data_IF_357751281718
#
_entry.id   IF_357751281718
#
_cell.length_a   1.000
_cell.length_b   1.000
_cell.length_c   1.000
_cell.angle_alpha   90.00
_cell.angle_beta   90.00
_cell.angle_gamma   90.00
#
_symmetry.space_group_name_H-M   'P 1'
#
loop_
_entity.id
_entity.type
_entity.pdbx_description
1 polymer ?
#
# COMPACT_ATOMS: atom_id res chain seq x y z
N UNK A 1 -11.05 -43.67 -8.43
CA UNK A 1 -10.23 -44.03 -7.71
C UNK A 1 -10.21 -43.73 -6.10
N UNK A 2 -9.33 -44.51 -5.45
CA UNK A 2 -9.45 -44.16 -3.76
C UNK A 2 -8.99 -42.59 -2.98
N UNK A 3 -9.59 -42.72 -2.41
CA UNK A 3 -9.17 -41.10 -1.35
C UNK A 3 -7.66 -41.07 -1.21
N UNK A 4 -7.01 -40.24 -1.51
CA UNK A 4 -5.71 -40.13 -1.37
C UNK A 4 -5.11 -40.32 -0.01
N UNK A 5 -3.98 -41.11 -0.31
CA UNK A 5 -3.95 -41.92 1.44
C UNK A 5 -2.63 -41.08 1.76
N UNK A 6 -1.97 -40.18 1.03
CA UNK A 6 -0.98 -39.51 1.18
C UNK A 6 -1.22 -37.83 0.58
N UNK A 7 -0.34 -37.01 1.33
CA UNK A 7 -0.49 -35.77 1.13
C UNK A 7 1.03 -34.95 0.83
N UNK A 8 1.23 -34.26 0.22
CA UNK A 8 2.56 -33.75 -0.49
C UNK A 8 2.59 -32.65 1.14
N UNK A 9 2.09 -32.50 1.82
CA UNK A 9 1.51 -31.23 2.84
C UNK A 9 1.78 -32.15 4.06
N UNK A 10 2.16 -33.24 4.32
CA UNK A 10 2.46 -34.14 5.30
C UNK A 10 1.19 -35.21 5.70
N UNK A 11 0.96 -35.33 6.53
CA UNK A 11 -0.03 -36.20 7.55
C UNK A 11 -1.47 -35.58 7.17
N UNK A 12 -2.31 -36.40 6.58
CA UNK A 12 -3.44 -36.13 6.27
C UNK A 12 -4.18 -35.68 7.81
N UNK A 13 -4.72 -34.71 8.22
CA UNK A 13 -5.38 -35.20 9.09
C UNK A 13 -7.00 -34.85 8.90
N UNK A 14 -7.78 -34.63 8.51
CA UNK A 14 -8.87 -34.44 7.69
C UNK A 14 -9.03 -34.20 6.03
N UNK A 15 -10.04 -35.36 5.42
CA UNK A 15 -10.26 -35.55 3.95
C UNK A 15 -11.83 -35.89 4.37
N UNK A 16 -12.41 -35.09 3.73
CA UNK A 16 -13.91 -35.25 3.36
C UNK A 16 -13.95 -35.18 1.59
N UNK A 17 -14.71 -36.09 1.07
CA UNK A 17 -15.07 -36.11 -0.41
C UNK A 17 -16.22 -34.98 -0.37
N UNK A 18 -15.85 -34.09 -1.01
CA UNK A 18 -17.06 -32.97 -1.49
C UNK A 18 -17.60 -32.80 -2.25
N UNK A 19 -17.15 -33.45 -3.32
CA UNK A 19 -17.77 -33.59 -4.86
C UNK A 19 -17.13 -35.56 -5.33
N UNK A 20 -18.12 -35.94 -6.44
CA UNK A 20 -17.33 -37.54 -6.73
C UNK A 20 -15.81 -36.93 -7.28
N UNK A 21 -14.58 -37.51 -6.51
CA UNK A 21 -13.84 -37.25 -7.30
C UNK A 21 -13.05 -36.28 -6.28
N UNK A 22 -14.03 -35.72 -5.77
CA UNK A 22 -13.46 -33.68 -5.30
C UNK A 22 -13.19 -34.07 -4.31
N UNK A 23 -11.57 -33.85 -3.21
CA UNK A 23 -11.89 -34.06 -1.75
C UNK A 23 -11.24 -32.52 -1.13
N UNK A 24 -11.83 -31.78 -0.05
CA UNK A 24 -11.07 -31.00 1.30
C UNK A 24 -10.47 -31.76 1.84
N UNK A 25 -9.14 -31.54 1.77
CA UNK A 25 -8.00 -31.90 2.84
C UNK A 25 -7.16 -31.10 3.87
N UNK A 26 -6.96 -31.17 5.04
CA UNK A 26 -6.36 -30.53 6.09
C UNK A 26 -5.42 -31.09 6.26
N UNK A 27 -4.27 -30.96 6.05
CA UNK A 27 -2.48 -31.20 6.25
C UNK A 27 -2.14 -30.89 7.50
N UNK A 28 -0.99 -31.17 7.98
CA UNK A 28 0.00 -30.57 8.98
C UNK A 28 0.81 -29.16 8.20
N UNK A 29 0.94 -29.67 7.29
CA UNK A 29 1.26 -28.26 6.70
C UNK A 29 0.43 -27.20 5.52
N UNK A 30 -0.93 -27.92 5.48
CA UNK A 30 -1.22 -27.33 4.24
C UNK A 30 -2.78 -27.70 4.53
N UNK A 31 -3.85 -26.55 3.46
CA UNK A 31 -5.08 -27.54 3.33
C UNK A 31 -5.03 -26.99 2.13
N UNK A 32 -6.68 -27.84 1.17
CA UNK A 32 -7.16 -26.83 0.25
C UNK A 32 -8.18 -28.18 -0.77
N UNK A 33 -8.10 -27.76 -1.81
CA UNK A 33 -8.63 -28.75 -3.09
C UNK A 33 -7.89 -29.79 -3.47
N UNK A 34 -8.34 -31.26 -3.71
CA UNK A 34 -7.53 -31.98 -4.09
C UNK A 34 -8.61 -33.22 -5.15
N UNK A 35 -8.68 -33.08 -6.58
CA UNK A 35 -8.92 -33.70 -7.44
C UNK A 35 -8.20 -35.69 -7.56
N UNK A 36 -8.93 -36.12 -7.99
CA UNK A 36 -8.16 -37.01 -9.23
C UNK A 36 -8.07 -36.76 -10.47
N UNK A 37 -6.70 -37.08 -10.92
CA UNK A 37 -6.06 -36.68 -11.97
C UNK A 37 -6.33 -36.91 -13.50
N UNK A 38 -6.98 -37.50 -13.27
CA UNK A 38 -8.36 -38.09 -14.75
C UNK A 38 -9.40 -37.64 -14.89
N UNK A 39 -10.31 -37.19 -13.32
CA UNK A 39 -11.23 -36.29 -13.34
C UNK A 39 -10.81 -35.04 -14.10
N UNK A 40 -9.97 -34.64 -12.96
CA UNK A 40 -9.26 -33.24 -13.32
C UNK A 40 -9.20 -32.44 -14.77
N UNK A 41 -8.50 -33.34 -15.43
CA UNK A 41 -8.36 -33.18 -17.20
C UNK A 41 -9.90 -33.08 -17.77
N UNK A 42 -11.20 -33.49 -16.83
CA UNK A 42 -12.55 -33.64 -17.73
C UNK A 42 -13.21 -32.36 -17.06
N UNK A 43 -12.69 -32.30 -15.69
CA UNK A 43 -13.75 -31.29 -15.26
C UNK A 43 -13.23 -30.26 -15.20
N UNK A 44 -11.53 -29.58 -15.38
CA UNK A 44 -10.83 -28.47 -15.10
C UNK A 44 -10.49 -27.83 -16.73
N UNK A 45 -10.60 -26.55 -16.49
CA UNK A 45 -9.52 -26.19 -17.98
C UNK A 45 -8.37 -26.29 -17.62
N UNK A 46 -7.42 -26.27 -19.14
CA UNK A 46 -6.29 -26.12 -19.21
C UNK A 46 -5.13 -25.25 -18.33
N UNK A 47 -6.15 -23.71 -17.97
CA UNK A 47 -5.18 -22.68 -17.15
C UNK A 47 -5.19 -23.65 -15.12
N UNK A 48 -6.16 -23.78 -14.84
CA UNK A 48 -6.55 -24.34 -13.87
C UNK A 48 -5.99 -25.40 -13.21
N UNK A 49 -5.69 -26.36 -14.22
CA UNK A 49 -4.81 -27.50 -14.15
C UNK A 49 -2.95 -27.28 -13.69
N UNK A 50 -2.74 -26.31 -14.45
CA UNK A 50 -1.56 -25.77 -14.52
C UNK A 50 -1.17 -24.97 -13.00
N UNK A 51 -2.14 -24.24 -12.40
CA UNK A 51 -2.24 -23.40 -10.83
C UNK A 51 -2.09 -25.20 -9.83
N UNK A 52 -2.24 -25.84 -10.12
CA UNK A 52 -2.40 -27.54 -9.19
C UNK A 52 -1.15 -27.96 -9.41
N UNK A 53 -0.44 -28.99 -8.23
CA UNK A 53 0.44 -29.82 -8.13
C UNK A 53 0.01 -31.23 -8.38
N UNK A 54 0.48 -31.82 -9.02
CA UNK A 54 0.56 -33.10 -9.28
C UNK A 54 1.12 -33.95 -8.86
N UNK A 55 0.70 -35.00 -7.94
CA UNK A 55 1.37 -36.16 -6.85
C UNK A 55 0.81 -37.52 -7.32
N UNK A 56 1.00 -38.59 -7.51
CA UNK A 56 0.11 -39.50 -7.25
C UNK A 56 -0.56 -39.61 -8.67
N UNK A 57 -1.70 -39.89 -8.51
CA UNK A 57 -3.04 -40.18 -9.10
C UNK A 57 -3.61 -38.76 -8.95
N UNK A 58 -3.54 -37.83 -8.40
CA UNK A 58 -3.94 -36.68 -8.04
C UNK A 58 -3.45 -35.19 -8.26
N UNK A 59 -4.24 -34.39 -7.91
CA UNK A 59 -3.78 -32.90 -8.63
C UNK A 59 -4.17 -31.59 -7.16
N UNK A 60 -3.11 -31.38 -6.54
CA UNK A 60 -3.33 -30.55 -5.22
C UNK A 60 -3.34 -29.07 -5.48
N UNK A 61 -4.52 -28.56 -4.93
CA UNK A 61 -4.33 -26.75 -5.01
C UNK A 61 -4.47 -26.52 -3.69
N UNK A 62 -3.41 -25.87 -2.98
CA UNK A 62 -3.28 -25.27 -1.87
C UNK A 62 -4.40 -23.97 -1.64
N UNK A 63 -4.16 -23.88 -0.12
CA UNK A 63 -5.28 -22.85 0.06
C UNK A 63 -5.88 -21.47 -0.45
N UNK A 64 -4.84 -21.01 -0.64
CA UNK A 64 -4.72 -19.68 -2.21
C UNK A 64 -5.60 -20.70 -3.46
N UNK A 65 -4.88 -21.41 -3.96
CA UNK A 65 -5.01 -21.59 -5.04
C UNK A 65 -6.51 -22.29 -5.30
N UNK A 66 -7.26 -22.97 -4.39
CA UNK A 66 -8.38 -23.45 -4.23
C UNK A 66 -9.66 -22.80 -4.41
N UNK A 67 -9.42 -21.72 -4.53
CA UNK A 67 -10.46 -20.45 -5.38
C UNK A 67 -10.62 -21.20 -6.51
N UNK A 68 -9.46 -21.13 -7.38
CA UNK A 68 -9.87 -22.05 -9.02
C UNK A 68 -10.44 -22.80 -9.16
N UNK A 69 -10.00 -24.26 -8.95
CA UNK A 69 -11.12 -25.07 -8.88
C UNK A 69 -12.24 -25.37 -8.00
N UNK A 70 -12.75 -24.91 -7.26
CA UNK A 70 -13.93 -24.24 -6.69
C UNK A 70 -14.68 -23.36 -7.02
N UNK A 71 -14.16 -22.47 -8.05
CA UNK A 71 -14.83 -21.79 -8.95
C UNK A 71 -15.51 -22.30 -10.06
N UNK A 72 -14.62 -23.42 -10.61
CA UNK A 72 -15.36 -24.06 -11.99
C UNK A 72 -16.03 -25.20 -11.85
N UNK A 73 -15.88 -25.77 -10.74
CA UNK A 73 -16.81 -26.72 -10.24
C UNK A 73 -17.55 -25.71 -9.61
N UNK A 74 -17.86 -25.15 -9.06
CA UNK A 74 -19.43 -24.82 -8.79
C UNK A 74 -19.88 -24.07 -9.99
N UNK A 75 -19.38 -23.85 -10.36
CA UNK A 75 -20.02 -23.48 -12.21
C UNK A 75 -20.70 -24.65 -12.57
N UNK A 76 -20.27 -25.78 -12.34
CA UNK A 76 -20.23 -26.99 -13.42
C UNK A 76 -21.61 -27.63 -12.40
N UNK A 77 -22.33 -27.63 -11.04
CA UNK A 77 -22.64 -27.94 -10.03
C UNK A 77 -21.49 -29.76 -9.59
N UNK A 78 -20.52 -29.33 -9.72
CA UNK A 78 -20.00 -30.73 -9.49
C UNK A 78 -19.38 -30.87 -7.79
N UNK A 79 -19.78 -29.95 -7.27
CA UNK A 79 -19.36 -29.85 -5.56
C UNK A 79 -20.42 -30.62 -4.97
N UNK A 80 -20.98 -31.50 -4.36
CA UNK A 80 -22.01 -31.91 -3.77
C UNK A 80 -22.62 -31.42 -2.06
N UNK A 81 -21.28 -31.42 -1.45
CA UNK A 81 -21.49 -30.57 -0.02
C UNK A 81 -21.69 -30.07 0.30
N UNK A 82 -22.99 -29.68 1.18
CA UNK A 82 -23.55 -28.30 1.31
C UNK A 82 -22.82 -27.59 2.20
N UNK A 83 -21.99 -27.91 3.09
CA UNK A 83 -20.90 -26.71 3.89
C UNK A 83 -20.08 -25.90 3.50
N UNK A 84 -19.69 -27.21 2.22
CA UNK A 84 -18.17 -26.50 1.26
C UNK A 84 -19.43 -25.48 0.61
N UNK A 85 -20.18 -25.60 -0.63
CA UNK A 85 -21.10 -25.01 -1.11
C UNK A 85 -21.48 -23.78 -0.44
N UNK A 86 -21.94 -23.50 1.14
CA UNK A 86 -22.36 -22.39 1.95
C UNK A 86 -20.82 -21.31 2.08
N UNK A 87 -20.08 -22.26 2.26
CA UNK A 87 -18.09 -21.87 2.59
C UNK A 87 -17.92 -20.46 1.53
N UNK A 88 -18.18 -21.41 0.48
CA UNK A 88 -17.52 -20.93 -1.33
C UNK A 88 -18.25 -19.80 -2.00
N UNK A 89 -19.75 -19.83 -1.33
CA UNK A 89 -20.74 -18.66 -2.04
C UNK A 89 -20.92 -18.81 -3.00
N UNK A 90 -20.97 -17.88 -4.18
CA UNK A 90 -21.23 -17.78 -5.40
C UNK A 90 -19.94 -17.55 -6.11
N UNK A 91 -20.39 -18.54 -7.16
CA UNK A 91 -19.02 -18.02 -8.64
C UNK A 91 -18.34 -16.95 -8.53
N UNK A 92 -19.51 -15.72 -8.44
CA UNK A 92 -18.86 -14.69 -8.67
C UNK A 92 -18.17 -14.20 -7.69
N UNK A 93 -18.53 -14.58 -6.66
CA UNK A 93 -17.66 -14.12 -4.89
C UNK A 93 -16.36 -14.31 -5.21
N UNK A 94 -16.31 -15.27 -5.58
CA UNK A 94 -15.20 -16.56 -5.75
C UNK A 94 -14.45 -15.72 -6.69
N UNK A 95 -14.88 -15.29 -7.97
CA UNK A 95 -14.41 -14.35 -9.03
C UNK A 95 -13.74 -13.17 -8.57
N UNK A 96 -14.00 -12.16 -7.60
CA UNK A 96 -13.93 -11.11 -7.20
C UNK A 96 -13.02 -11.45 -6.48
N UNK A 97 -12.86 -12.53 -5.40
CA UNK A 97 -11.98 -12.72 -4.34
C UNK A 97 -10.78 -13.58 -4.94
N UNK A 98 -10.93 -14.49 -5.76
CA UNK A 98 -9.88 -14.94 -6.84
C UNK A 98 -9.19 -13.69 -7.67
N UNK A 99 -9.05 -12.54 -7.72
CA UNK A 99 -8.36 -11.60 -7.95
C UNK A 99 -7.20 -11.32 -7.14
N UNK A 100 -7.66 -11.64 -5.91
CA UNK A 100 -6.35 -11.76 -4.48
C UNK A 100 -5.85 -12.77 -4.56
N UNK A 101 -6.07 -13.61 -4.57
CA UNK A 101 -5.56 -14.90 -4.36
C UNK A 101 -4.70 -15.33 -5.98
N UNK A 102 -5.16 -15.24 -6.47
CA UNK A 102 -5.13 -15.86 -8.19
C UNK A 102 -4.94 -14.99 -9.37
N UNK A 103 -5.04 -13.84 -9.53
CA UNK A 103 -4.99 -12.94 -10.45
C UNK A 103 -4.55 -13.45 -11.38
N UNK A 104 -3.56 -14.37 -11.68
CA UNK A 104 -3.18 -14.92 -13.07
C UNK A 104 -3.93 -15.91 -13.84
N UNK A 105 -5.33 -16.36 -12.94
CA UNK A 105 -6.36 -17.19 -13.44
C UNK A 105 -7.54 -16.12 -13.26
N UNK A 106 -7.94 -15.29 -12.76
CA UNK A 106 -9.18 -14.36 -12.17
C UNK A 106 -9.01 -12.85 -13.39
N UNK A 107 -7.52 -12.29 -13.19
CA UNK A 107 -7.18 -11.38 -13.47
C UNK A 107 -7.06 -10.51 -12.52
N UNK A 108 -6.89 -9.07 -12.87
CA UNK A 108 -6.47 -8.03 -11.79
C UNK A 108 -7.55 -6.98 -11.52
N UNK A 109 -7.04 -6.71 -10.13
CA UNK A 109 -8.31 -5.37 -9.98
C UNK A 109 -8.06 -4.28 -10.41
N UNK A 110 -9.31 -3.74 -11.24
CA UNK A 110 -9.55 -2.64 -11.91
C UNK A 110 -8.81 -1.06 -11.43
N UNK A 111 -8.31 -0.60 -12.13
CA UNK A 111 -7.53 0.45 -11.63
C UNK A 111 -8.54 1.81 -10.82
N UNK A 112 -8.39 2.51 -9.99
CA UNK A 112 -9.26 3.06 -9.69
C UNK A 112 -9.47 4.55 -10.92
N UNK A 113 -10.55 4.78 -11.18
CA UNK A 113 -11.26 5.85 -11.97
C UNK A 113 -11.08 7.21 -11.76
N UNK A 114 -11.09 7.41 -9.94
CA UNK A 114 -11.46 8.69 -9.62
C UNK A 114 -10.97 8.67 -8.41
N UNK A 115 -10.66 9.65 -7.46
CA UNK A 115 -10.06 9.55 -5.95
C UNK A 115 -11.43 10.14 -5.31
N UNK A 116 -11.51 10.29 -4.04
CA UNK A 116 -12.62 11.44 -3.34
C UNK A 116 -12.28 12.42 -3.36
N UNK A 117 -11.05 13.06 -4.45
CA UNK A 117 -11.35 14.65 -4.01
C UNK A 117 -11.04 14.42 -5.88
N UNK A 118 -11.08 13.88 -6.44
CA UNK A 118 -11.72 14.10 -7.70
C UNK A 118 -10.88 13.37 -9.19
N UNK A 119 -10.47 13.75 -10.01
CA UNK A 119 -9.86 13.40 -11.26
C UNK A 119 -8.29 13.21 -10.92
N UNK A 120 -7.88 11.86 -11.14
CA UNK A 120 -6.39 11.68 -11.23
C UNK A 120 -5.53 12.19 -12.12
N UNK A 121 -4.95 13.10 -11.73
CA UNK A 121 -3.95 13.64 -12.67
C UNK A 121 -2.55 12.72 -12.69
N UNK A 122 -2.00 12.29 -11.85
CA UNK A 122 -0.72 10.83 -12.19
C UNK A 122 -0.85 9.99 -10.94
N UNK A 123 -0.39 8.74 -11.80
CA UNK A 123 -0.77 7.09 -10.66
C UNK A 123 0.93 6.59 -11.13
N UNK A 124 0.82 5.98 -9.73
CA UNK A 124 1.73 5.12 -10.08
C UNK A 124 1.73 3.68 -9.78
N UNK A 125 1.73 2.59 -10.03
CA UNK A 125 1.30 1.14 -9.96
C UNK A 125 2.40 0.48 -8.67
N UNK A 126 1.65 0.08 -8.01
CA UNK A 126 2.83 -0.29 -7.13
C UNK A 126 2.34 -1.81 -7.35
N UNK A 127 1.56 -2.47 -6.99
CA UNK A 127 1.29 -3.86 -7.05
C UNK A 127 -0.36 -3.92 -7.44
N UNK A 128 -0.69 -5.02 -7.83
CA UNK A 128 -2.15 -5.55 -8.24
C UNK A 128 -2.95 -5.29 -6.96
N UNK A 129 -4.14 -3.73 -7.28
CA UNK A 129 -4.78 -3.15 -6.21
C UNK A 129 -4.05 -2.32 -5.22
N UNK A 130 -2.96 -1.87 -5.67
CA UNK A 130 -2.06 -0.67 -4.65
C UNK A 130 -1.79 0.11 -5.93
N UNK A 131 -2.06 1.21 -5.12
CA UNK A 131 -1.58 2.33 -5.89
C UNK A 131 -1.01 3.77 -5.47
N UNK A 132 -0.08 4.37 -5.70
CA UNK A 132 0.27 5.87 -5.18
C UNK A 132 -0.70 6.78 -6.38
N UNK A 133 -1.64 7.40 -6.58
CA UNK A 133 -2.22 8.55 -7.18
C UNK A 133 -2.05 10.15 -6.62
N UNK A 134 -2.14 10.49 -7.55
CA UNK A 134 -2.24 12.47 -7.50
C UNK A 134 -3.67 12.93 -7.91
N UNK A 135 -4.04 13.68 -7.02
CA UNK A 135 -5.30 14.43 -7.34
C UNK A 135 -5.58 15.68 -6.65
N UNK A 136 -5.57 16.93 -7.63
CA UNK A 136 -5.46 18.31 -7.23
C UNK A 136 -4.09 18.79 -6.19
N UNK A 137 -3.49 18.15 -7.11
CA UNK A 137 -1.32 18.08 -6.34
C UNK A 137 -0.90 17.43 -5.19
N UNK A 138 -1.82 16.60 -4.83
CA UNK A 138 -1.76 15.70 -3.48
C UNK A 138 -1.62 14.11 -3.59
N UNK A 139 -0.56 13.83 -3.04
CA UNK A 139 -0.61 12.21 -3.67
C UNK A 139 -0.82 11.76 -2.25
N UNK A 140 -1.40 10.20 -2.48
CA UNK A 140 -2.19 9.32 -1.67
C UNK A 140 -1.87 7.80 -2.43
N UNK A 141 -1.99 7.43 -0.75
CA UNK A 141 -1.65 5.49 -1.14
C UNK A 141 -3.32 5.28 -1.21
N UNK A 142 -3.65 4.26 -2.58
CA UNK A 142 -5.02 4.11 -2.94
C UNK A 142 -4.81 2.33 -2.87
N UNK A 143 -5.73 1.64 -1.54
CA UNK A 143 -5.57 0.26 -1.29
C UNK A 143 -7.14 -0.02 -1.82
N UNK A 144 -6.88 -1.31 -2.22
CA UNK A 144 -8.01 -1.96 -2.40
C UNK A 144 -8.98 -2.85 -1.57
N UNK A 145 -10.25 -2.41 -1.38
CA UNK A 145 -10.59 -2.78 -0.06
C UNK A 145 -10.79 -4.36 0.11
N UNK A 146 -10.57 -5.93 -0.51
CA UNK A 146 -10.27 -7.02 -0.20
C UNK A 146 -8.90 -7.06 -0.14
N UNK A 147 -7.69 -6.32 -0.20
CA UNK A 147 -6.80 -6.14 0.06
C UNK A 147 -6.25 -5.66 1.42
N UNK A 148 -7.07 -4.61 1.60
CA UNK A 148 -7.49 -3.77 3.13
C UNK A 148 -8.31 -5.29 3.71
N UNK A 149 -9.17 -5.50 3.50
CA UNK A 149 -9.80 -7.09 4.63
C UNK A 149 -8.40 -7.72 4.91
N UNK A 150 -7.96 -8.43 3.99
CA UNK A 150 -7.26 -9.24 4.20
C UNK A 150 -5.78 -8.90 4.86
N UNK A 151 -5.20 -7.80 4.88
CA UNK A 151 -3.66 -7.71 5.10
C UNK A 151 -3.72 -6.08 6.08
N UNK A 152 -4.54 -5.47 6.07
CA UNK A 152 -4.84 -4.44 7.17
C UNK A 152 -5.44 -4.47 8.50
N UNK A 153 -5.10 -4.17 9.50
CA UNK A 153 -5.83 -4.08 10.72
C UNK A 153 -6.79 -2.93 10.79
N UNK A 154 -8.39 -3.36 11.63
CA UNK A 154 -9.03 -2.54 11.95
C UNK A 154 -8.67 -1.18 12.06
N UNK A 155 -7.53 -0.43 12.51
CA UNK A 155 -7.12 0.49 12.97
C UNK A 155 -6.27 1.42 11.72
N UNK A 156 -5.97 0.36 10.40
CA UNK A 156 -5.63 1.09 9.65
C UNK A 156 -6.84 1.59 8.62
N UNK A 157 -7.98 1.02 8.59
CA UNK A 157 -9.30 0.74 7.59
C UNK A 157 -9.97 2.10 8.25
N UNK A 158 -10.09 2.64 9.33
CA UNK A 158 -10.42 3.56 9.82
C UNK A 158 -10.10 4.79 9.88
N UNK A 159 -8.73 4.40 9.43
CA UNK A 159 -7.77 6.11 9.24
C UNK A 159 -8.42 6.57 7.72
N UNK A 160 -9.11 5.96 6.54
CA UNK A 160 -9.55 6.52 5.28
C UNK A 160 -10.69 6.37 4.86
N UNK A 161 -10.70 7.22 4.16
CA UNK A 161 -12.10 7.08 3.37
C UNK A 161 -12.56 6.10 2.35
N UNK A 162 -13.89 5.51 1.90
CA UNK A 162 -13.64 4.42 1.52
C UNK A 162 -14.32 4.99 -0.06
N UNK A 163 -13.93 5.40 -1.45
CA UNK A 163 -14.60 5.77 -2.36
C UNK A 163 -14.27 4.44 -3.66
N UNK A 164 -15.58 4.25 -4.39
CA UNK A 164 -15.43 2.96 -4.95
C UNK A 164 -15.28 1.43 -4.18
N UNK A 165 -14.38 1.00 -4.93
CA UNK A 165 -13.43 -0.52 -4.21
C UNK A 165 -12.12 0.03 -3.79
N UNK A 166 -11.93 0.85 -3.23
CA UNK A 166 -10.26 1.49 -2.38
C UNK A 166 -10.90 2.79 -0.94
N UNK A 167 -9.92 1.99 -0.39
CA UNK A 167 -9.42 2.68 0.85
C UNK A 167 -8.49 3.60 0.20
N UNK A 168 -8.62 5.25 0.47
CA UNK A 168 -7.63 6.32 0.20
C UNK A 168 -6.56 7.16 1.60
N UNK A 169 -5.60 6.54 1.30
CA UNK A 169 -4.74 7.59 2.25
C UNK A 169 -3.44 8.81 2.26
N UNK A 170 -3.94 9.66 2.20
CA UNK A 170 -3.07 10.79 2.12
C UNK A 170 -1.85 10.65 2.48
N UNK A 171 -0.82 11.15 2.30
CA UNK A 171 0.68 10.98 2.81
C UNK A 171 1.30 10.98 4.01
N UNK A 172 0.39 11.96 4.81
CA UNK A 172 0.65 12.16 6.28
C UNK A 172 -0.29 11.03 6.80
N UNK A 173 -0.82 10.26 6.38
CA UNK A 173 -1.75 9.75 7.33
C UNK A 173 -1.60 7.86 6.72
N UNK A 174 -0.60 7.57 5.99
CA UNK A 174 -0.31 6.71 5.14
C UNK A 174 0.78 5.70 6.15
N UNK A 175 1.15 6.13 7.08
CA UNK A 175 2.36 5.28 7.99
C UNK A 175 2.02 3.95 8.13
N UNK A 176 0.92 3.72 9.03
CA UNK A 176 -0.05 2.16 9.26
C UNK A 176 -0.23 1.76 8.07
N UNK A 177 -0.61 1.95 7.21
CA UNK A 177 -0.84 1.10 5.59
C UNK A 177 0.45 0.59 5.28
N UNK A 178 1.14 1.45 5.27
CA UNK A 178 3.01 1.35 4.41
C UNK A 178 3.80 0.29 5.50
N UNK A 179 3.39 0.48 6.87
CA UNK A 179 3.89 -0.79 7.60
C UNK A 179 3.60 -1.91 7.65
N UNK A 180 2.10 -2.12 7.73
CA UNK A 180 1.58 -3.40 7.58
C UNK A 180 1.61 -4.18 5.97
N UNK A 181 1.38 -3.53 4.98
CA UNK A 181 1.67 -3.83 3.61
C UNK A 181 2.97 -4.20 3.40
N UNK A 182 4.25 -3.49 3.82
CA UNK A 182 5.25 -4.02 3.90
C UNK A 182 5.53 -4.99 3.98
N UNK A 183 4.92 -5.91 5.26
CA UNK A 183 5.17 -7.18 5.74
C UNK A 183 4.95 -8.17 4.70
N UNK A 184 3.83 -7.85 3.52
CA UNK A 184 2.97 -9.24 2.54
C UNK A 184 3.61 -8.62 1.05
N UNK A 185 3.70 -7.42 1.42
CA UNK A 185 3.71 -6.85 -0.53
C UNK A 185 5.09 -6.40 -0.85
N UNK A 186 6.09 -7.10 -1.08
CA UNK A 186 7.63 -6.73 -1.30
C UNK A 186 7.53 -5.20 -2.14
N UNK A 187 7.01 -5.15 -3.20
CA UNK A 187 6.75 -3.82 -3.49
C UNK A 187 6.58 -2.48 -3.16
N UNK A 188 5.74 -2.99 -2.25
CA UNK A 188 6.23 -1.60 -0.90
C UNK A 188 6.94 -1.41 0.03
N UNK A 189 7.27 -2.33 0.66
CA UNK A 189 8.71 -2.67 1.17
C UNK A 189 9.67 -1.47 0.61
N UNK A 190 10.08 -1.98 -0.58
CA UNK A 190 10.81 -1.33 -1.95
C UNK A 190 10.40 0.25 -1.89
N UNK A 191 9.22 0.42 -1.69
CA UNK A 191 9.11 1.80 -1.56
C UNK A 191 9.56 2.84 -0.02
N UNK A 192 9.35 2.53 0.80
CA UNK A 192 10.89 2.69 2.05
C UNK A 192 12.11 2.94 1.63
N UNK A 193 11.89 4.29 2.10
CA UNK A 193 13.30 4.75 1.94
C UNK A 193 14.37 5.24 2.96
N UNK A 194 13.67 5.12 4.27
CA UNK A 194 13.70 5.43 5.94
C UNK A 194 13.10 4.62 6.60
N UNK A 195 13.28 3.28 7.27
CA UNK A 195 12.68 2.84 8.03
C UNK A 195 12.35 3.77 9.45
N UNK A 196 13.71 4.28 9.77
CA UNK A 196 13.45 5.28 10.96
C UNK A 196 12.44 6.17 11.00
N UNK A 197 12.57 6.39 9.40
CA UNK A 197 11.27 7.81 10.07
C UNK A 197 9.78 7.18 9.62
N UNK A 198 9.62 5.81 9.54
CA UNK A 198 8.73 5.03 9.17
C UNK A 198 8.38 4.78 10.82
N UNK A 199 9.04 4.89 11.59
CA UNK A 199 9.10 4.05 13.09
C UNK A 199 8.96 5.06 13.64
N UNK A 200 9.64 6.40 13.80
CA UNK A 200 9.09 7.84 14.54
C UNK A 200 8.01 7.96 14.00
N UNK A 201 7.32 8.02 12.77
CA UNK A 201 6.11 8.64 12.38
C UNK A 201 4.69 7.77 13.39
N UNK A 202 4.95 6.68 13.24
CA UNK A 202 4.27 5.43 14.00
C UNK A 202 4.36 5.79 15.56
N UNK A 203 5.25 6.35 15.98
CA UNK A 203 5.37 6.07 17.50
C UNK A 203 4.90 7.67 18.00
N UNK A 204 4.83 8.97 16.87
CA UNK A 204 4.52 9.99 17.36
C UNK A 204 2.91 10.08 17.01
N UNK A 205 2.95 9.90 16.21
CA UNK A 205 1.40 9.92 15.25
C UNK A 205 0.07 9.00 15.90
N UNK A 206 0.77 7.85 16.29
CA UNK A 206 -0.29 6.26 16.33
C UNK A 206 0.38 5.61 17.67
N UNK A 207 0.67 6.15 18.62
CA UNK A 207 0.91 5.69 19.76
C UNK A 207 0.04 4.46 20.15
N UNK A 208 -1.46 4.95 20.06
CA UNK A 208 -2.25 3.56 21.07
C UNK A 208 -1.99 2.32 19.71
N UNK A 209 -1.66 2.89 17.94
CA UNK A 209 -1.57 1.54 17.61
C UNK A 209 -0.03 1.18 17.69
N UNK A 210 1.04 1.09 18.30
CA UNK A 210 1.93 1.30 18.40
C UNK A 210 1.97 0.24 19.74
N UNK A 211 1.26 0.63 20.59
CA UNK A 211 1.15 -0.02 22.02
C UNK A 211 0.47 -1.27 21.75
N UNK A 212 -0.76 -1.13 20.68
CA UNK A 212 -1.37 -2.68 20.31
C UNK A 212 -0.69 -3.54 19.77
N UNK A 213 0.70 -3.18 19.36
CA UNK A 213 0.56 -3.96 18.14
C UNK A 213 2.19 -4.56 18.79
N UNK A 214 2.59 -4.30 19.89
CA UNK A 214 3.92 -4.39 20.52
C UNK A 214 3.21 -5.26 21.42
N UNK A 215 2.00 -5.27 22.36
CA UNK A 215 1.41 -6.68 22.65
C UNK A 215 1.00 -7.73 22.13
N UNK A 216 0.87 -7.39 20.86
CA UNK A 216 0.93 -9.08 20.28
C UNK A 216 1.87 -9.71 19.52
N UNK A 217 3.63 -8.82 19.31
CA UNK A 217 4.13 -8.94 18.72
C UNK A 217 5.46 -9.36 19.76
N UNK A 218 6.22 -10.58 19.48
CA UNK A 218 7.83 -10.72 19.61
C UNK A 218 8.40 -9.25 19.95
N UNK A 219 9.55 -9.29 20.98
CA UNK A 219 10.17 -8.34 21.42
C UNK A 219 11.20 -7.77 19.80
N UNK A 220 11.56 -8.74 19.24
CA UNK A 220 12.21 -8.23 17.75
C UNK A 220 11.25 -7.83 16.64
N UNK A 221 10.29 -7.66 17.07
CA UNK A 221 9.64 -7.16 15.89
C UNK A 221 8.60 -5.77 16.56
N UNK A 222 9.14 -5.32 17.83
CA UNK A 222 8.26 -4.40 18.19
C UNK A 222 8.61 -3.14 17.46
N UNK A 223 7.78 -2.05 17.36
CA UNK A 223 8.38 -1.10 17.03
C UNK A 223 8.55 0.24 18.03
N UNK A 224 9.64 0.39 17.67
CA UNK A 224 10.65 1.32 18.55
C UNK A 224 10.68 2.82 18.00
N UNK A 225 11.06 3.99 19.17
CA UNK A 225 11.08 5.14 18.62
C UNK A 225 12.70 5.33 18.29
N UNK A 226 12.96 5.93 17.01
CA UNK A 226 13.73 6.27 16.72
C UNK A 226 14.08 7.64 16.74
N UNK A 227 15.27 8.38 16.66
CA UNK A 227 15.05 9.96 16.61
C UNK A 227 15.39 10.45 14.61
N UNK A 228 14.00 10.46 14.15
CA UNK A 228 14.46 10.75 12.59
C UNK A 228 13.28 11.83 12.20
N UNK A 229 13.41 12.33 11.31
CA UNK A 229 12.04 13.43 10.94
C UNK A 229 10.92 12.30 10.57
N UNK A 230 9.47 12.95 11.03
CA UNK A 230 8.46 12.41 10.57
C UNK A 230 8.21 12.93 8.76
N UNK A 231 7.23 11.64 8.74
CA UNK A 231 6.85 11.63 7.32
C UNK A 231 7.42 11.82 6.08
N UNK A 232 8.82 11.46 6.44
CA UNK A 232 9.67 11.08 5.04
C UNK A 232 10.34 9.41 4.93
N UNK A 233 9.64 8.87 5.05
CA UNK A 233 9.94 7.49 5.13
C UNK A 233 9.38 7.07 3.33
N UNK A 234 8.74 7.91 2.63
CA UNK A 234 8.98 7.45 0.91
C UNK A 234 9.75 8.26 0.20
N UNK A 235 9.94 8.37 -0.94
CA UNK A 235 10.57 8.99 -1.66
C UNK A 235 9.57 10.16 -2.25
N UNK A 236 8.63 9.65 -2.09
CA UNK A 236 8.03 10.85 -2.83
C UNK A 236 7.54 11.44 -1.52
N UNK A 237 7.58 11.53 -0.25
CA UNK A 237 7.29 12.37 0.70
C UNK A 237 9.07 13.32 0.26
N UNK A 238 9.76 12.94 0.39
CA UNK A 238 11.22 13.56 0.08
C UNK A 238 11.20 14.41 -1.23
N UNK A 239 10.31 14.23 -2.31
CA UNK A 239 10.10 15.06 -2.96
C UNK A 239 9.39 16.06 -2.73
N UNK A 240 8.07 16.09 -2.44
CA UNK A 240 7.49 17.01 -2.19
C UNK A 240 7.97 18.05 -0.90
N UNK A 241 9.09 17.50 0.09
CA UNK A 241 9.35 18.79 0.94
C UNK A 241 10.63 18.92 0.11
N UNK A 242 11.39 18.54 -0.72
CA UNK A 242 12.26 19.43 -1.68
C UNK A 242 11.54 20.57 -2.31
N UNK A 243 10.16 19.91 -3.06
CA UNK A 243 9.70 21.28 -3.61
C UNK A 243 9.40 22.51 -2.99
N UNK A 244 8.53 22.07 -1.58
CA UNK A 244 8.58 22.97 -0.91
C UNK A 244 9.58 23.93 -0.74
N UNK A 245 10.50 23.46 -0.24
CA UNK A 245 12.24 24.23 0.01
C UNK A 245 12.03 25.37 -1.16
N UNK A 246 12.64 25.18 -2.52
CA UNK A 246 12.41 25.51 -3.30
C UNK A 246 11.70 26.41 -3.66
N UNK A 247 10.41 26.40 -3.26
CA UNK A 247 9.48 27.63 -3.68
C UNK A 247 9.66 28.75 -2.95
N UNK A 248 9.87 28.33 -1.46
CA UNK A 248 10.27 28.68 0.25
C UNK A 248 11.32 29.75 0.06
N UNK A 249 12.25 29.38 -0.79
CA UNK A 249 13.34 30.10 -1.12
C UNK A 249 13.61 31.44 -1.97
N UNK A 250 12.42 31.14 -3.00
CA UNK A 250 12.10 32.06 -3.65
C UNK A 250 11.48 33.19 -3.10
N UNK A 251 11.25 34.15 -2.26
CA UNK A 251 10.43 35.16 -1.93
C UNK A 251 10.91 36.11 -3.57
N UNK A 252 9.42 36.67 -3.64
CA UNK A 252 9.37 37.24 -4.95
C UNK A 252 9.51 38.99 -3.81
N UNK A 253 10.51 39.12 -3.84
CA UNK A 253 10.75 40.65 -3.64
C UNK A 253 10.73 41.02 -4.92
N UNK A 254 9.66 41.67 -5.31
CA UNK A 254 9.07 43.20 -6.33
C UNK A 254 8.85 44.39 -5.46
N UNK A 255 10.14 44.85 -5.49
CA UNK A 255 10.36 45.92 -4.84
C UNK A 255 10.39 47.07 -6.22
N UNK A 256 9.04 47.42 -6.13
CA UNK A 256 9.07 48.77 -7.05
C UNK A 256 10.08 50.00 -6.58
N UNK A 257 11.13 49.92 -7.49
CA UNK A 257 11.84 50.95 -7.85
C UNK A 257 10.73 52.61 -8.35
N UNK A 258 10.09 52.79 -7.54
CA UNK A 258 9.53 54.10 -7.83
C UNK A 258 11.44 55.38 -7.97
N UNK A 259 11.43 55.70 -9.63
CA UNK A 259 12.52 56.18 -10.16
C UNK A 259 11.71 58.03 -9.96
N UNK A 260 12.11 58.61 -8.30
CA UNK A 260 11.48 59.82 -8.07
C UNK A 260 12.41 60.44 -9.27
N UNK A 261 11.50 61.35 -9.87
CA UNK A 261 12.14 62.72 -10.89
C UNK A 261 12.67 63.62 -10.67
N UNK A 262 14.42 63.82 -10.63
CA UNK A 262 14.77 64.85 -10.84
C UNK A 262 14.44 66.32 -10.18
N UNK A 263 14.78 66.82 -9.07
CA UNK A 263 14.81 68.10 -8.40
C UNK A 263 16.59 68.64 -9.13
N UNK A 264 16.41 69.55 -9.50
CA UNK A 264 17.39 70.70 -9.88
C UNK A 264 18.72 71.34 -8.24
N UNK A 265 19.46 70.99 -8.55
CA UNK A 265 20.37 71.76 -7.42
C UNK A 265 20.78 73.39 -8.00
N UNK A 266 19.95 74.35 -7.20
CA UNK A 266 20.51 75.82 -7.45
C UNK A 266 22.20 75.75 -6.32
N UNK A 267 23.17 76.84 -6.98
CA UNK A 267 24.53 76.64 -6.57
C UNK A 267 24.53 77.64 -5.17
N UNK A 268 24.98 77.27 -4.10
CA UNK A 268 25.21 78.21 -3.48
C UNK A 268 26.70 77.70 -2.67
N UNK A 269 27.98 78.48 -3.40
CA UNK A 269 29.04 78.92 -2.61
C UNK A 269 29.52 78.13 -1.51
N UNK A 270 30.69 77.47 -1.45
CA UNK A 270 31.27 77.56 0.26
C UNK A 270 32.14 78.44 0.49
N UNK A 271 33.07 78.76 1.62
CA UNK A 271 33.84 79.00 1.91
C UNK A 271 34.27 77.86 2.97
N UNK A 272 34.94 76.70 3.32
CA UNK A 272 35.99 76.38 4.02
C UNK A 272 36.86 77.92 4.22
N UNK A 273 36.88 77.76 5.55
CA UNK A 273 38.80 78.01 6.46
C UNK A 273 38.60 78.19 7.73
N UNK A 274 39.19 76.56 8.29
CA UNK A 274 39.32 75.92 9.74
C UNK A 274 40.39 77.48 10.25
N UNK A 275 40.27 78.07 11.27
CA UNK A 275 41.64 78.85 12.10
C UNK A 275 42.38 78.49 13.10
N UNK A 276 43.86 78.49 12.43
CA UNK A 276 44.85 78.00 13.45
C UNK A 276 45.31 78.97 14.38
N UNK A 277 45.69 79.03 15.48
CA UNK A 277 46.03 80.03 16.22
C UNK A 277 47.18 80.20 16.24
N UNK A 278 47.64 81.83 16.58
CA UNK A 278 48.93 82.21 16.93
C UNK A 278 48.65 83.54 18.06
N UNK A 279 49.09 83.45 18.98
CA UNK A 279 49.14 83.98 20.09
C UNK A 279 49.93 85.69 19.99
N UNK A 280 49.73 86.12 20.53
CA UNK A 280 50.44 87.49 21.50
C UNK A 280 49.65 88.61 22.72
N UNK A 281 49.88 88.26 23.34
CA UNK A 281 49.81 90.11 24.13
C UNK A 281 49.75 91.33 23.93
N UNK A 282 49.11 91.96 24.12
CA UNK A 282 49.27 93.56 25.12
C UNK A 282 48.08 94.43 25.35
N UNK A 283 48.07 94.74 26.41
CA UNK A 283 47.02 95.79 27.01
C UNK A 283 46.01 96.11 27.10
#
# INVERSE_FOLDING_TARGET
MSKPESSIWGNILTCVEIGLHIYGIIAEKNSGVVLDADYAKEALSEQALQAGEVHGDHIYFDDVKSVIPAYELLQQDAITDPEFKEHCGSPEQLAEEGKFFAPEYFGEFAAPSATPWGEITSDRFLHNGLYMLESRGEWQLAVHQTIAEHCLSESAQQLAPGYGDYLYYPLDACAIPIYELSASHPAIAEQIVSDDSLAHTLCEDYPAYVAMHNLHTDEWSHIHDCAAPKSLFLQIQLDQAAAVEKEQSHPHIQVPYETDKIAAPLQTREPDDFFEPTGELEL
#
